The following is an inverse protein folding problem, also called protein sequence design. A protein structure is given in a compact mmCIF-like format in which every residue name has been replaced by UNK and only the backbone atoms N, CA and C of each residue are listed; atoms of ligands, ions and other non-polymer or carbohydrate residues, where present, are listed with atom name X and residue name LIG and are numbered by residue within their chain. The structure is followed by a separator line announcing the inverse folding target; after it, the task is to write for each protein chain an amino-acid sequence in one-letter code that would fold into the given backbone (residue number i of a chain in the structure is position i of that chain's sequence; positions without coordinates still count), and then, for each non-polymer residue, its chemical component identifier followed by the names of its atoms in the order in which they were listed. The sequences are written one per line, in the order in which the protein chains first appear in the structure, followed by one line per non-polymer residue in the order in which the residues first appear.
data_IF_260154462347
#
_entry.id   IF_260154462347
#
_cell.length_a   1.000
_cell.length_b   1.000
_cell.length_c   1.000
_cell.angle_alpha   90.00
_cell.angle_beta   90.00
_cell.angle_gamma   90.00
#
_symmetry.space_group_name_H-M   'P 1'
#
loop_
_entity.id
_entity.type
_entity.pdbx_description
1 polymer ?
#
# COMPACT_ATOMS: atom_id res chain seq x y z
N UNK A 1 -1.37 23.28 27.35
CA UNK A 1 -0.31 22.18 26.74
C UNK A 1 -0.11 21.20 25.53
N UNK A 2 0.13 22.38 24.15
CA UNK A 2 -0.64 21.91 22.89
C UNK A 2 0.68 21.74 21.31
N UNK A 3 1.75 22.39 22.05
CA UNK A 3 2.74 22.05 21.36
C UNK A 3 3.15 20.90 20.70
N UNK A 4 3.69 20.10 21.85
CA UNK A 4 4.58 18.54 21.81
C UNK A 4 3.30 17.33 21.48
N UNK A 5 1.77 17.68 21.63
CA UNK A 5 0.81 17.03 21.12
C UNK A 5 1.07 17.28 19.55
N UNK A 6 0.38 18.15 19.18
CA UNK A 6 0.52 18.75 17.75
C UNK A 6 2.07 18.14 16.54
N UNK A 7 2.83 18.24 17.56
CA UNK A 7 4.34 17.87 16.74
C UNK A 7 4.27 16.05 16.92
N UNK A 8 3.87 15.52 17.67
CA UNK A 8 4.01 14.23 17.86
C UNK A 8 2.84 13.72 17.02
N UNK A 9 1.66 14.06 16.79
CA UNK A 9 0.32 14.04 15.64
C UNK A 9 1.13 14.37 14.68
N UNK A 10 2.05 15.11 13.86
CA UNK A 10 2.16 15.22 12.90
C UNK A 10 4.09 14.53 12.32
N UNK A 11 4.24 14.37 13.45
CA UNK A 11 5.08 13.28 13.27
C UNK A 11 4.85 11.59 12.82
N UNK A 12 3.80 11.55 13.65
CA UNK A 12 3.16 10.40 13.58
C UNK A 12 2.27 10.24 12.42
N UNK A 13 2.00 11.01 11.31
CA UNK A 13 0.77 11.29 10.72
C UNK A 13 1.62 11.45 8.78
N UNK A 14 3.71 11.48 9.29
CA UNK A 14 4.51 11.12 8.16
C UNK A 14 4.55 9.86 8.50
N UNK A 15 4.76 8.90 9.18
CA UNK A 15 4.59 7.36 8.90
C UNK A 15 3.60 6.67 8.33
N UNK A 16 4.08 6.14 7.44
CA UNK A 16 3.26 5.58 6.19
C UNK A 16 3.05 3.84 7.16
N UNK A 17 2.20 3.68 6.59
CA UNK A 17 1.45 2.56 7.13
C UNK A 17 0.94 1.55 5.99
N UNK A 18 1.42 0.17 6.10
CA UNK A 18 0.90 -0.87 4.97
C UNK A 18 -0.45 -1.25 5.32
N UNK A 19 -1.24 -0.97 4.01
CA UNK A 19 -2.95 -1.14 4.09
C UNK A 19 -3.35 -2.38 3.33
N UNK A 20 -2.53 -3.14 2.61
CA UNK A 20 -3.15 -4.04 0.91
C UNK A 20 -1.77 -4.69 0.98
N UNK A 21 -1.45 -5.62 1.25
CA UNK A 21 -0.82 -6.83 0.30
C UNK A 21 -1.53 -7.61 -0.75
N UNK A 22 -0.83 -7.87 -2.03
CA UNK A 22 -1.34 -8.53 -3.30
C UNK A 22 -0.34 -9.21 -3.55
N UNK A 23 -0.64 -10.19 -4.32
CA UNK A 23 0.66 -11.28 -5.09
C UNK A 23 -0.17 -10.89 -6.88
N UNK A 24 -1.48 -10.67 -6.69
CA UNK A 24 -2.27 -10.16 -7.80
C UNK A 24 -2.08 -8.93 -8.57
N UNK A 25 -2.03 -8.92 -9.70
CA UNK A 25 -1.75 -7.67 -10.52
C UNK A 25 -3.18 -7.02 -10.53
N UNK A 26 -4.40 -7.92 -10.97
CA UNK A 26 -5.30 -7.32 -11.03
C UNK A 26 -6.55 -6.89 -9.80
N UNK A 27 -5.64 -7.23 -8.85
CA UNK A 27 -6.63 -7.02 -7.01
C UNK A 27 -5.22 -5.62 -7.19
N UNK A 28 -3.94 -5.57 -7.34
CA UNK A 28 -3.24 -4.48 -7.73
C UNK A 28 -3.88 -3.26 -8.11
N UNK A 29 -4.52 -3.28 -9.46
CA UNK A 29 -5.12 -1.96 -10.20
C UNK A 29 -6.46 -2.01 -9.56
N UNK A 30 -6.94 -2.77 -9.09
CA UNK A 30 -8.49 -2.59 -8.33
C UNK A 30 -7.81 -1.94 -6.91
N UNK A 31 -7.17 -2.27 -5.81
CA UNK A 31 -6.64 -1.27 -5.23
C UNK A 31 -6.49 -0.06 -5.73
N UNK A 32 -5.88 -0.01 -6.19
CA UNK A 32 -4.90 1.63 -7.32
C UNK A 32 -6.02 2.16 -6.94
N UNK A 33 -7.12 2.05 -7.94
CA UNK A 33 -8.38 2.48 -8.43
C UNK A 33 -9.44 2.98 -7.45
N UNK A 34 -9.45 1.75 -6.21
CA UNK A 34 -10.49 2.62 -5.56
C UNK A 34 -9.18 3.51 -4.17
N UNK A 35 -8.26 3.47 -4.03
CA UNK A 35 -7.56 4.55 -3.77
C UNK A 35 -7.69 6.02 -4.01
N UNK A 36 -7.49 5.76 -5.85
CA UNK A 36 -7.46 6.95 -6.43
C UNK A 36 -8.72 7.60 -6.33
N UNK A 37 -9.49 6.84 -6.62
CA UNK A 37 -10.96 7.20 -6.25
C UNK A 37 -11.46 8.43 -5.58
N UNK A 38 -11.26 7.38 -4.03
CA UNK A 38 -11.42 8.43 -2.74
C UNK A 38 -10.31 9.23 -2.22
N UNK A 39 -9.26 9.55 -3.18
CA UNK A 39 -8.28 10.83 -3.49
C UNK A 39 -7.11 10.44 -2.30
N UNK A 40 -7.18 9.31 -1.58
CA UNK A 40 -6.32 8.86 -0.72
C UNK A 40 -4.12 8.93 -1.41
N UNK A 41 -3.45 9.39 -0.95
CA UNK A 41 -2.14 9.23 -1.47
C UNK A 41 -1.52 8.21 -1.01
N UNK A 42 -1.66 7.45 -2.11
CA UNK A 42 -0.75 6.25 -1.55
C UNK A 42 0.76 5.47 -2.34
N UNK A 43 1.12 4.96 -1.63
CA UNK A 43 2.57 4.56 -2.44
C UNK A 43 2.85 2.78 -2.81
N UNK A 44 3.18 2.73 -3.48
CA UNK A 44 3.51 1.15 -3.85
C UNK A 44 4.71 0.51 -3.99
N UNK A 45 4.98 -0.13 -3.23
CA UNK A 45 6.06 -0.73 -3.38
C UNK A 45 5.93 -1.85 -4.09
N UNK A 46 6.76 -3.02 -4.61
CA UNK A 46 7.27 -3.75 -5.46
C UNK A 46 8.11 -4.82 -4.86
N UNK A 47 7.83 -5.52 -4.35
CA UNK A 47 9.33 -6.55 -4.23
C UNK A 47 9.12 -7.47 -5.34
N UNK A 48 10.03 -7.78 -5.74
CA UNK A 48 10.14 -8.89 -6.97
C UNK A 48 11.15 -10.00 -6.83
N UNK A 49 10.63 -10.74 -5.69
CA UNK A 49 12.15 -11.76 -5.63
C UNK A 49 12.21 -12.46 -7.20
N UNK A 50 13.52 -11.55 -7.84
CA UNK A 50 13.85 -12.51 -9.00
C UNK A 50 14.80 -14.25 -8.50
N UNK A 51 13.25 -14.82 -9.78
CA UNK A 51 13.75 -15.99 -9.56
C UNK A 51 15.17 -15.99 -10.08
N UNK A 52 15.62 -16.77 -9.50
CA UNK A 52 17.53 -17.42 -10.01
C UNK A 52 17.64 -17.54 -11.61
N UNK A 53 17.90 -17.15 -12.30
CA UNK A 53 18.35 -17.10 -13.91
C UNK A 53 17.71 -19.12 -14.06
N UNK A 54 16.56 -19.50 -15.16
CA UNK A 54 16.26 -20.71 -15.22
C UNK A 54 15.16 -21.39 -14.54
N UNK A 55 14.26 -19.88 -13.84
CA UNK A 55 12.82 -20.60 -13.82
C UNK A 55 11.39 -20.59 -14.77
N UNK A 56 10.75 -21.45 -15.02
CA UNK A 56 9.33 -21.70 -16.09
C UNK A 56 8.78 -20.27 -15.61
N UNK A 57 8.10 -19.46 -16.45
CA UNK A 57 7.22 -18.07 -16.34
C UNK A 57 6.23 -18.69 -16.06
N UNK A 58 5.91 -18.76 -14.68
CA UNK A 58 4.05 -19.02 -14.28
C UNK A 58 3.45 -17.93 -15.06
N UNK A 59 2.09 -18.61 -15.09
CA UNK A 59 1.07 -17.99 -15.77
C UNK A 59 0.47 -17.01 -14.58
N UNK A 60 0.71 -16.87 -13.48
CA UNK A 60 0.90 -16.04 -12.38
C UNK A 60 2.41 -15.74 -11.52
N UNK A 61 2.99 -14.62 -11.63
CA UNK A 61 4.18 -14.27 -11.15
C UNK A 61 3.98 -13.88 -9.64
N UNK A 62 3.64 -15.12 -8.52
CA UNK A 62 3.77 -14.82 -7.11
C UNK A 62 4.97 -14.60 -6.72
N UNK A 63 5.85 -13.98 -7.17
CA UNK A 63 6.99 -13.28 -7.09
C UNK A 63 7.16 -12.16 -7.15
N UNK A 64 6.10 -11.46 -7.42
CA UNK A 64 5.88 -10.37 -7.24
C UNK A 64 4.99 -9.60 -6.43
N UNK A 65 5.07 -9.40 -4.90
CA UNK A 65 4.17 -8.91 -4.19
C UNK A 65 4.45 -7.42 -4.16
N UNK A 66 2.99 -6.87 -4.20
CA UNK A 66 2.41 -5.44 -4.25
C UNK A 66 1.94 -4.85 -2.79
N UNK A 67 2.91 -4.23 -2.47
CA UNK A 67 2.33 -3.56 -0.89
C UNK A 67 2.24 -2.32 -0.85
N UNK A 68 1.22 -1.52 -0.24
CA UNK A 68 0.19 -0.55 -0.68
C UNK A 68 0.31 0.35 0.56
N UNK A 69 1.06 1.67 0.82
CA UNK A 69 1.41 2.09 1.96
C UNK A 69 0.69 3.79 1.74
N UNK A 70 0.56 3.91 2.82
CA UNK A 70 -0.56 5.76 3.46
C UNK A 70 -0.12 5.82 3.81
N UNK A 71 -0.38 7.67 4.21
CA UNK A 71 0.03 8.16 5.30
C UNK A 71 -0.86 7.28 6.26
N UNK A 72 -0.68 7.33 7.73
CA UNK A 72 -0.90 6.65 9.33
C UNK A 72 -2.34 7.64 9.35
N UNK A 73 -2.25 8.90 9.08
CA UNK A 73 -3.34 9.62 8.74
C UNK A 73 -4.80 9.17 8.15
N UNK A 74 -4.43 8.66 7.16
CA UNK A 74 -5.32 8.38 5.75
C UNK A 74 -5.71 7.17 5.97
N UNK A 75 -5.11 6.13 6.89
CA UNK A 75 -5.04 4.73 7.18
C UNK A 75 -6.65 4.57 6.96
N UNK A 76 -6.98 4.93 8.41
CA UNK A 76 -8.50 4.71 8.62
C UNK A 76 -9.72 4.47 6.93
N UNK A 77 -9.87 6.08 6.31
CA UNK A 77 -10.13 5.85 5.03
C UNK A 77 -9.46 5.16 4.08
N UNK A 78 -8.14 4.87 3.60
CA UNK A 78 -7.80 3.91 2.64
C UNK A 78 -8.23 2.23 3.75
N UNK A 79 -8.18 1.72 4.68
CA UNK A 79 -8.90 0.65 4.73
C UNK A 79 -10.28 0.35 4.42
N UNK A 80 -11.31 1.57 4.54
CA UNK A 80 -12.81 1.60 4.21
C UNK A 80 -12.91 2.13 2.99
N UNK A 81 -11.62 2.37 1.71
CA UNK A 81 -11.76 2.24 0.76
C UNK A 81 -11.62 1.16 0.00
N UNK A 82 -10.51 0.34 0.57
CA UNK A 82 -10.05 -0.83 0.35
C UNK A 82 -11.55 -2.21 0.27
N UNK A 83 -12.37 -2.32 1.68
CA UNK A 83 -13.29 -3.15 1.86
C UNK A 83 -14.53 -2.68 1.07
N UNK A 84 -15.03 -1.51 0.68
CA UNK A 84 -16.35 -1.07 0.34
C UNK A 84 -16.15 -1.42 -1.38
#
# INVERSE_FOLDING_TARGET
MDGIMNVLSYILSNKKALIYTTFIQEEYYKAASKLSAEGVEYRVATLSNTPSVGSPAHRYDYNVEFKFYVRKVDRHKAEEAIHR
#
